data_IF_604761743081
#
_entry.id   IF_604761743081
#
_cell.length_a   1.000
_cell.length_b   1.000
_cell.length_c   1.000
_cell.angle_alpha   90.00
_cell.angle_beta   90.00
_cell.angle_gamma   90.00
#
_symmetry.space_group_name_H-M   'P 1'
#
loop_
_entity.id
_entity.type
_entity.pdbx_description
1 polymer ?
#
# COMPACT_ATOMS: atom_id res chain seq x y z
N UNK A 1 34.70 -29.48 -41.39
CA UNK A 1 34.49 -28.21 -40.05
C UNK A 1 35.03 -27.87 -40.13
N UNK A 2 35.35 -26.41 -40.00
CA UNK A 2 36.13 -24.94 -40.25
C UNK A 2 37.21 -25.59 -39.16
N UNK A 3 38.09 -24.73 -39.32
CA UNK A 3 39.55 -24.46 -38.43
C UNK A 3 39.02 -23.89 -37.54
N UNK A 4 39.65 -24.15 -36.11
CA UNK A 4 39.03 -23.21 -34.56
C UNK A 4 39.73 -22.09 -34.95
N UNK A 5 38.83 -20.65 -34.74
CA UNK A 5 39.35 -19.32 -34.64
C UNK A 5 40.28 -19.16 -33.12
N UNK A 6 41.61 -18.50 -33.50
CA UNK A 6 41.83 -18.71 -32.08
C UNK A 6 41.76 -16.64 -32.06
N UNK A 7 41.80 -16.23 -31.18
CA UNK A 7 41.86 -14.79 -30.73
C UNK A 7 42.52 -14.55 -29.24
N UNK A 8 43.57 -14.23 -29.07
CA UNK A 8 43.85 -13.83 -27.88
C UNK A 8 43.93 -14.91 -26.82
N UNK A 9 44.65 -16.25 -27.24
CA UNK A 9 44.83 -17.51 -26.44
C UNK A 9 43.61 -18.30 -26.22
N UNK A 10 42.38 -17.84 -26.66
CA UNK A 10 41.13 -18.50 -26.74
C UNK A 10 40.32 -19.04 -28.26
N UNK A 11 40.26 -20.51 -27.61
CA UNK A 11 39.87 -21.13 -29.29
C UNK A 11 38.41 -21.23 -29.49
N UNK A 12 37.83 -20.58 -30.12
CA UNK A 12 36.57 -21.04 -30.29
C UNK A 12 35.90 -22.05 -31.51
N UNK A 13 35.99 -23.03 -31.05
CA UNK A 13 35.12 -24.01 -31.78
C UNK A 13 33.75 -24.06 -32.86
N UNK A 14 33.90 -24.22 -33.92
CA UNK A 14 32.55 -24.21 -34.90
C UNK A 14 31.83 -25.48 -34.71
N UNK A 15 31.06 -25.35 -33.17
CA UNK A 15 30.30 -26.51 -32.96
C UNK A 15 28.62 -26.04 -33.45
N UNK A 16 28.19 -26.51 -33.93
CA UNK A 16 26.74 -26.47 -33.98
C UNK A 16 25.69 -26.06 -33.36
N UNK A 17 25.37 -25.88 -33.06
CA UNK A 17 24.21 -25.22 -31.97
C UNK A 17 23.73 -26.64 -31.58
N UNK A 18 23.36 -27.06 -30.22
CA UNK A 18 22.88 -27.91 -29.71
C UNK A 18 21.26 -28.54 -30.07
N UNK A 19 20.86 -29.02 -30.39
CA UNK A 19 19.57 -29.05 -31.11
C UNK A 19 18.41 -29.24 -30.29
N UNK A 20 18.64 -29.55 -29.31
CA UNK A 20 17.61 -29.11 -27.57
C UNK A 20 17.30 -27.16 -28.16
N UNK A 21 18.55 -26.62 -28.11
CA UNK A 21 18.41 -25.23 -28.04
C UNK A 21 17.95 -24.71 -29.06
N UNK A 22 17.97 -25.19 -30.28
CA UNK A 22 17.23 -24.93 -31.12
C UNK A 22 15.48 -25.07 -31.44
N UNK A 23 15.76 -26.01 -30.38
CA UNK A 23 13.73 -26.20 -30.39
C UNK A 23 12.97 -25.41 -29.16
N UNK A 24 13.90 -24.95 -28.33
CA UNK A 24 13.13 -23.95 -27.12
C UNK A 24 13.36 -22.71 -28.00
N UNK A 25 14.49 -22.31 -28.61
CA UNK A 25 14.52 -21.36 -29.92
C UNK A 25 12.73 -21.47 -30.55
N UNK A 26 12.74 -22.41 -31.38
CA UNK A 26 11.62 -22.46 -32.17
C UNK A 26 10.36 -22.43 -31.22
N UNK A 27 10.26 -23.28 -30.13
CA UNK A 27 8.73 -23.06 -29.19
C UNK A 27 8.81 -21.82 -28.83
N UNK A 28 9.30 -21.09 -28.57
CA UNK A 28 9.48 -20.05 -28.48
C UNK A 28 8.80 -18.83 -29.42
N UNK A 29 9.06 -19.02 -30.49
CA UNK A 29 8.50 -18.10 -31.77
C UNK A 29 7.04 -18.68 -31.85
N UNK A 30 6.60 -20.52 -31.65
CA UNK A 30 5.37 -20.91 -31.99
C UNK A 30 4.64 -20.34 -30.90
N UNK A 31 5.29 -20.29 -29.79
CA UNK A 31 3.95 -20.06 -28.37
C UNK A 31 3.96 -18.63 -28.50
N UNK A 32 4.98 -17.27 -29.36
CA UNK A 32 4.44 -15.74 -29.43
C UNK A 32 3.47 -15.90 -30.03
N UNK A 33 3.59 -16.55 -31.32
CA UNK A 33 2.54 -16.14 -32.31
C UNK A 33 1.36 -16.72 -31.93
N UNK A 34 0.86 -17.94 -31.50
CA UNK A 34 -0.11 -18.52 -30.60
C UNK A 34 -0.47 -17.78 -29.73
N UNK A 35 0.28 -17.16 -28.67
CA UNK A 35 -0.17 -15.97 -27.74
C UNK A 35 -0.93 -14.88 -28.45
N UNK A 36 0.05 -14.43 -29.34
CA UNK A 36 -0.96 -12.74 -30.02
C UNK A 36 -2.19 -13.30 -30.78
N UNK A 37 -1.82 -14.22 -31.60
CA UNK A 37 -3.13 -14.78 -32.34
C UNK A 37 -4.69 -15.05 -31.33
N UNK A 38 -4.11 -15.69 -29.88
CA UNK A 38 -5.30 -15.80 -29.23
C UNK A 38 -5.40 -14.50 -28.31
N UNK A 39 -5.00 -13.48 -27.68
CA UNK A 39 -4.97 -12.99 -26.98
C UNK A 39 -5.79 -11.54 -28.04
N UNK A 40 -5.70 -11.76 -29.43
CA UNK A 40 -5.72 -10.04 -29.68
C UNK A 40 -6.91 -10.84 -31.18
N UNK A 41 -7.36 -11.57 -31.25
CA UNK A 41 -8.37 -12.07 -32.25
C UNK A 41 -9.09 -13.40 -31.44
N UNK A 42 -8.67 -14.19 -30.51
CA UNK A 42 -10.23 -15.32 -29.69
C UNK A 42 -10.21 -14.80 -28.58
N UNK A 43 -9.29 -14.31 -27.75
CA UNK A 43 -9.90 -14.23 -26.38
C UNK A 43 -10.69 -13.30 -25.86
N UNK A 44 -11.84 -13.44 -25.01
CA UNK A 44 -13.01 -12.34 -24.97
C UNK A 44 -12.05 -12.12 -23.18
N UNK A 45 -10.99 -12.14 -23.15
CA UNK A 45 -10.23 -11.88 -21.79
C UNK A 45 -9.46 -10.76 -21.68
N UNK A 46 -9.79 -9.31 -22.03
CA UNK A 46 -8.91 -8.39 -21.65
C UNK A 46 -8.77 -7.73 -20.52
N UNK A 47 -7.60 -7.28 -20.73
CA UNK A 47 -7.56 -6.42 -19.19
C UNK A 47 -8.92 -5.72 -18.46
N UNK A 48 -9.31 -4.89 -18.59
CA UNK A 48 -11.00 -4.58 -18.26
C UNK A 48 -11.85 -6.17 -17.71
N UNK A 49 -12.22 -6.62 -18.07
CA UNK A 49 -12.67 -8.02 -17.67
C UNK A 49 -11.91 -8.93 -16.91
N UNK A 50 -11.10 -8.92 -17.19
CA UNK A 50 -9.84 -10.05 -15.74
C UNK A 50 -10.21 -8.69 -14.14
N UNK A 51 -9.77 -7.32 -14.82
CA UNK A 51 -9.85 -6.67 -13.30
C UNK A 51 -11.08 -6.53 -13.08
N UNK A 52 -12.64 -6.37 -13.90
CA UNK A 52 -13.96 -6.27 -13.44
C UNK A 52 -14.37 -7.22 -12.19
N UNK A 53 -13.37 -8.73 -12.94
CA UNK A 53 -13.95 -10.12 -12.37
C UNK A 53 -12.85 -10.10 -11.09
N UNK A 54 -11.44 -9.73 -11.04
CA UNK A 54 -11.25 -9.50 -9.71
C UNK A 54 -11.67 -8.83 -8.59
N UNK A 55 -12.33 -7.27 -9.49
CA UNK A 55 -12.94 -6.76 -8.19
C UNK A 55 -14.05 -6.85 -7.74
N UNK A 56 -14.69 -7.63 -8.44
CA UNK A 56 -16.22 -8.24 -8.09
C UNK A 56 -15.87 -9.40 -7.42
N UNK A 57 -14.77 -10.35 -7.28
CA UNK A 57 -14.04 -11.51 -6.63
C UNK A 57 -13.88 -10.45 -4.85
N UNK A 58 -12.80 -10.05 -4.89
CA UNK A 58 -12.35 -8.90 -3.99
C UNK A 58 -13.61 -8.34 -3.19
N UNK A 59 -14.95 -7.66 -4.01
CA UNK A 59 -16.13 -7.09 -3.06
C UNK A 59 -16.93 -8.33 -2.42
N UNK A 60 -16.69 -9.46 -3.54
CA UNK A 60 -17.59 -11.09 -2.63
C UNK A 60 -17.09 -11.31 -1.15
N UNK A 61 -15.09 -11.32 -1.28
CA UNK A 61 -14.78 -11.69 0.07
C UNK A 61 -14.33 -10.51 0.90
N UNK A 62 -14.28 -9.58 0.46
CA UNK A 62 -14.54 -8.03 1.47
C UNK A 62 -15.52 -7.36 1.01
N UNK A 63 -16.94 -7.54 1.66
CA UNK A 63 -17.88 -6.70 1.03
C UNK A 63 -17.74 -5.70 1.85
N UNK A 64 -17.86 -4.27 1.09
CA UNK A 64 -17.35 -2.94 1.59
C UNK A 64 -17.96 -2.82 2.86
N UNK A 65 -17.39 -2.43 3.92
CA UNK A 65 -17.95 -2.60 5.65
C UNK A 65 -18.25 -0.98 4.94
N UNK A 66 -19.70 -0.62 5.90
CA UNK A 66 -20.48 0.35 5.84
C UNK A 66 -19.21 1.48 5.96
N UNK A 67 -19.44 2.59 5.32
CA UNK A 67 -18.78 3.89 5.24
C UNK A 67 -18.59 3.89 6.73
N UNK A 68 -17.45 3.87 7.51
CA UNK A 68 -17.39 3.99 9.19
C UNK A 68 -17.33 5.27 9.16
N UNK A 69 -18.42 5.95 9.42
CA UNK A 69 -18.30 7.11 10.26
C UNK A 69 -17.63 7.41 11.78
N UNK A 70 -17.52 8.59 12.12
CA UNK A 70 -17.52 8.83 13.65
C UNK A 70 -19.15 8.25 14.07
N UNK A 71 -19.10 8.17 15.07
CA UNK A 71 -20.20 7.75 16.05
C UNK A 71 -21.09 8.86 15.92
N UNK A 72 -22.43 8.75 15.63
CA UNK A 72 -23.55 9.73 15.15
C UNK A 72 -23.51 10.42 16.37
N UNK A 73 -23.52 9.50 17.48
CA UNK A 73 -23.95 11.23 19.25
C UNK A 73 -22.81 11.87 19.39
N UNK A 74 -21.42 11.27 19.52
CA UNK A 74 -20.65 12.23 19.74
C UNK A 74 -19.61 12.75 18.74
N UNK A 75 -19.44 11.69 17.42
CA UNK A 75 -18.64 12.04 16.70
C UNK A 75 -16.80 11.27 17.14
N UNK A 76 -17.24 10.89 17.78
CA UNK A 76 -16.09 10.10 18.29
C UNK A 76 -14.95 8.79 17.59
N UNK A 77 -14.11 8.06 17.80
CA UNK A 77 -13.98 6.95 17.19
C UNK A 77 -14.85 5.68 17.33
N UNK A 78 -15.54 5.74 16.53
CA UNK A 78 -16.17 3.82 16.47
C UNK A 78 -15.73 2.75 16.66
N UNK A 79 -14.07 2.52 16.52
CA UNK A 79 -13.63 1.62 16.79
C UNK A 79 -12.78 1.28 18.31
N UNK A 80 -13.15 2.59 18.71
CA UNK A 80 -12.52 2.60 20.27
C UNK A 80 -12.55 1.31 20.87
N UNK A 81 -12.04 0.66 21.36
CA UNK A 81 -11.53 -0.42 22.47
C UNK A 81 -11.34 -1.57 21.79
N UNK A 82 -11.68 -1.66 20.10
CA UNK A 82 -11.94 -3.30 19.50
C UNK A 82 -10.47 -3.43 19.76
N UNK A 83 -10.65 -4.70 19.66
CA UNK A 83 -9.27 -5.55 19.87
C UNK A 83 -8.66 -5.69 18.65
N UNK A 84 -9.65 -6.22 17.93
CA UNK A 84 -9.37 -6.36 16.40
C UNK A 84 -8.80 -4.86 15.86
N UNK A 85 -9.80 -3.71 15.42
CA UNK A 85 -8.77 -2.74 14.91
C UNK A 85 -7.81 -2.02 15.68
N UNK A 86 -7.37 -2.45 16.98
CA UNK A 86 -6.42 -1.79 17.29
C UNK A 86 -5.01 -3.06 17.12
N UNK A 87 -5.41 -3.82 16.57
CA UNK A 87 -4.13 -4.78 16.35
C UNK A 87 -3.96 -4.62 15.16
N UNK A 88 -5.20 -3.77 13.91
CA UNK A 88 -4.94 -3.88 12.15
C UNK A 88 -4.36 -2.63 12.57
N UNK A 89 -4.58 -1.18 13.19
CA UNK A 89 -4.38 -0.27 13.55
C UNK A 89 -3.17 0.12 14.10
N UNK A 90 -2.57 -0.97 14.84
CA UNK A 90 -1.14 -1.05 14.89
C UNK A 90 -0.09 -1.43 13.57
N UNK A 91 -0.94 -2.62 12.81
CA UNK A 91 -0.23 -3.22 11.58
C UNK A 91 -0.05 -1.96 10.96
N UNK A 92 -1.24 -1.07 10.98
CA UNK A 92 -0.79 -0.16 9.40
C UNK A 92 -0.22 0.92 9.62
N UNK A 93 -0.36 1.31 11.19
CA UNK A 93 0.69 2.70 11.93
C UNK A 93 2.30 2.23 11.09
N UNK A 94 2.20 0.63 11.64
CA UNK A 94 4.15 0.59 11.41
C UNK A 94 4.29 0.60 9.79
N UNK A 95 3.28 0.06 9.06
CA UNK A 95 3.66 0.29 7.64
C UNK A 95 3.70 1.46 6.77
N UNK A 96 3.09 2.97 7.37
CA UNK A 96 2.49 3.99 6.98
C UNK A 96 3.12 4.92 7.51
N UNK A 97 2.68 5.35 9.10
CA UNK A 97 3.23 6.16 9.67
C UNK A 97 4.19 6.43 10.29
N UNK A 98 5.00 5.03 10.47
CA UNK A 98 5.92 4.97 10.80
C UNK A 98 7.33 5.54 11.08
N UNK A 99 7.18 5.65 9.75
CA UNK A 99 8.53 6.52 8.92
C UNK A 99 8.79 8.00 9.62
N UNK A 100 8.02 8.66 9.94
CA UNK A 100 7.96 9.88 10.42
C UNK A 100 7.08 10.12 11.51
N UNK A 101 7.01 9.55 12.28
CA UNK A 101 6.42 9.76 13.35
C UNK A 101 7.56 8.43 14.52
N UNK A 102 7.88 7.66 14.13
CA UNK A 102 9.07 6.62 15.00
C UNK A 102 8.14 5.54 15.25
N UNK A 103 8.87 4.19 15.38
CA UNK A 103 7.76 3.16 16.00
C UNK A 103 7.18 2.69 16.97
N UNK A 104 7.26 3.64 17.80
CA UNK A 104 6.43 3.63 18.89
C UNK A 104 5.71 5.11 19.24
N UNK A 105 5.83 5.85 18.00
CA UNK A 105 4.94 7.11 17.65
C UNK A 105 5.36 7.95 18.62
N UNK A 106 6.83 8.05 19.10
CA UNK A 106 7.38 8.66 19.68
C UNK A 106 7.95 10.33 19.30
N UNK A 107 7.76 10.21 18.09
CA UNK A 107 7.81 11.58 17.15
C UNK A 107 9.43 10.91 16.59
N UNK A 108 9.71 11.43 15.22
CA UNK A 108 10.67 11.57 14.25
C UNK A 108 10.78 13.30 14.02
N UNK A 109 9.94 12.26 12.09
CA UNK A 109 10.04 13.98 11.41
C UNK A 109 9.26 15.10 11.65
N UNK A 110 8.18 14.11 12.04
CA UNK A 110 6.67 14.61 12.33
C UNK A 110 6.82 14.60 13.99
N UNK A 111 5.81 15.27 14.55
CA UNK A 111 5.60 15.41 16.15
C UNK A 111 5.15 14.29 17.17
N UNK A 112 5.91 13.97 18.36
CA UNK A 112 5.47 12.59 18.75
C UNK A 112 3.66 12.93 18.69
N UNK A 113 3.51 11.31 18.65
CA UNK A 113 1.40 11.14 19.06
C UNK A 113 1.22 10.87 20.26
N UNK A 114 2.14 10.46 21.21
CA UNK A 114 2.29 9.55 22.38
C UNK A 114 2.27 10.90 23.72
N UNK A 115 2.80 12.05 23.46
CA UNK A 115 3.00 12.68 24.48
C UNK A 115 1.75 13.76 24.51
N UNK A 116 1.47 14.51 25.53
CA UNK A 116 0.16 15.64 25.63
C UNK A 116 0.18 16.65 24.89
N UNK A 117 1.30 16.91 23.92
CA UNK A 117 1.20 18.56 23.29
C UNK A 117 0.64 18.16 21.99
N UNK A 118 -0.52 18.75 21.32
CA UNK A 118 -1.10 18.76 20.27
C UNK A 118 -1.56 20.02 19.83
N UNK A 119 -0.37 19.98 18.20
CA UNK A 119 -0.49 21.16 17.61
C UNK A 119 -0.99 21.50 16.68
N UNK A 120 -2.14 20.17 16.37
CA UNK A 120 -3.02 20.23 15.06
C UNK A 120 -4.77 20.38 15.61
N UNK A 121 -4.48 19.94 17.32
CA UNK A 121 -6.09 19.10 17.57
C UNK A 121 -5.90 17.79 18.51
N UNK A 122 -6.59 17.65 19.47
CA UNK A 122 -6.54 16.22 20.23
C UNK A 122 -7.95 15.54 20.34
N UNK A 123 -8.74 16.01 19.51
CA UNK A 123 -10.20 15.11 19.52
C UNK A 123 -9.70 14.21 18.16
N UNK A 124 -10.72 13.52 18.27
CA UNK A 124 -11.20 11.97 17.19
C UNK A 124 -10.73 12.37 15.97
N UNK A 125 -12.03 13.73 15.84
CA UNK A 125 -12.34 14.66 14.50
C UNK A 125 -11.45 15.20 14.05
N UNK A 126 -10.35 15.77 14.94
CA UNK A 126 -9.58 16.75 14.54
C UNK A 126 -8.27 15.92 14.26
N UNK A 127 -7.93 15.11 14.61
CA UNK A 127 -7.03 13.75 14.42
C UNK A 127 -7.40 13.17 13.26
N UNK A 128 -8.85 12.57 13.02
CA UNK A 128 -9.15 11.86 11.61
C UNK A 128 -9.06 12.54 10.70
N UNK A 129 -9.43 14.13 10.35
CA UNK A 129 -9.42 15.09 9.55
C UNK A 129 -7.93 15.49 9.63
N UNK A 130 -6.84 15.37 10.16
CA UNK A 130 -5.46 16.29 9.85
C UNK A 130 -5.14 14.29 9.05
N UNK A 131 -5.15 13.58 9.86
CA UNK A 131 -4.98 12.38 8.84
C UNK A 131 -5.34 12.07 7.33
N UNK A 132 -6.76 12.64 7.22
CA UNK A 132 -7.56 12.13 5.96
C UNK A 132 -7.02 13.41 4.97
N UNK A 133 -6.83 14.53 5.60
CA UNK A 133 -6.85 15.66 4.35
C UNK A 133 -5.13 16.31 4.37
N UNK A 134 -4.34 15.36 5.44
CA UNK A 134 -3.00 16.32 5.72
C UNK A 134 -3.07 17.04 6.17
N UNK A 135 -1.72 17.88 6.40
CA UNK A 135 -1.10 19.36 6.84
C UNK A 135 0.02 20.06 5.75
N UNK A 136 -1.14 20.81 5.10
CA UNK A 136 0.23 21.00 3.97
C UNK A 136 1.15 22.50 4.40
N UNK A 137 2.05 22.71 3.82
CA UNK A 137 3.09 23.76 4.14
C UNK A 137 2.22 24.70 4.77
N UNK A 138 1.20 25.59 4.77
CA UNK A 138 0.89 26.63 5.27
C UNK A 138 0.20 26.50 6.50
N UNK A 139 0.01 25.05 7.21
CA UNK A 139 -0.46 25.07 8.49
C UNK A 139 0.79 24.43 8.82
N UNK A 140 1.68 23.85 8.67
CA UNK A 140 3.01 23.34 9.10
C UNK A 140 3.30 23.95 10.20
N UNK A 141 3.74 23.35 11.51
CA UNK A 141 3.99 24.48 12.70
C UNK A 141 5.66 23.89 12.98
N UNK A 142 5.89 23.13 12.29
CA UNK A 142 7.67 22.16 12.84
C UNK A 142 8.44 22.66 11.95
N UNK A 143 8.52 23.16 10.97
CA UNK A 143 9.29 23.27 9.70
C UNK A 143 10.08 22.17 9.50
N UNK A 144 9.40 21.27 9.26
CA UNK A 144 10.36 19.67 9.14
C UNK A 144 9.53 18.76 7.75
N UNK A 145 8.73 19.27 7.06
CA UNK A 145 8.00 18.98 5.79
C UNK A 145 6.26 18.91 6.36
N UNK A 146 5.61 18.95 5.46
CA UNK A 146 4.36 18.76 6.01
C UNK A 146 3.64 17.64 5.93
N UNK A 147 2.70 17.36 6.46
CA UNK A 147 2.07 15.55 6.45
C UNK A 147 1.06 15.84 5.53
N UNK A 148 1.59 14.39 4.45
CA UNK A 148 0.47 14.10 3.37
C UNK A 148 -0.97 13.95 3.96
N UNK A 149 -2.18 14.02 2.85
CA UNK A 149 -3.24 13.43 3.16
C UNK A 149 -3.17 11.89 2.66
N UNK A 150 -4.08 11.34 3.52
CA UNK A 150 -4.25 9.55 3.41
C UNK A 150 -5.80 9.26 3.19
N UNK A 151 -6.45 9.99 2.15
CA UNK A 151 -7.73 9.77 1.95
C UNK A 151 -8.01 9.07 1.28
N UNK A 152 -6.72 7.84 0.19
CA UNK A 152 -6.60 6.57 -0.61
C UNK A 152 -6.38 5.44 0.85
N UNK A 153 -6.48 5.74 1.93
CA UNK A 153 -5.83 4.15 2.85
C UNK A 153 -7.59 3.95 3.51
N UNK A 154 -8.65 4.88 3.35
CA UNK A 154 -9.97 5.06 4.30
C UNK A 154 -10.33 4.64 5.44
N UNK A 155 -11.95 5.53 5.50
CA UNK A 155 -12.18 5.60 6.92
C UNK A 155 -11.73 4.75 8.25
N UNK A 156 -12.19 3.33 7.40
CA UNK A 156 -11.87 2.23 8.35
C UNK A 156 -10.56 2.31 8.79
N UNK A 157 -9.45 2.20 7.92
CA UNK A 157 -8.05 2.26 8.62
C UNK A 157 -7.33 3.14 9.38
N UNK A 158 -8.10 4.57 8.89
CA UNK A 158 -7.82 5.40 9.64
C UNK A 158 -8.40 5.33 11.21
N UNK A 159 -9.67 5.24 11.34
CA UNK A 159 -9.67 5.01 12.74
C UNK A 159 -8.99 3.55 13.68
N UNK A 160 -9.01 2.60 12.69
CA UNK A 160 -8.12 1.33 13.08
C UNK A 160 -6.76 2.10 13.81
N UNK A 161 -5.84 2.79 13.48
CA UNK A 161 -4.67 3.83 13.49
C UNK A 161 -5.11 4.21 14.83
N UNK A 162 -6.09 5.54 14.47
CA UNK A 162 -6.23 6.29 15.78
C UNK A 162 -7.03 5.66 17.34
N UNK A 163 -7.58 4.31 16.94
CA UNK A 163 -7.89 3.48 17.43
C UNK A 163 -6.51 2.75 18.56
N UNK A 164 -5.29 2.32 17.90
CA UNK A 164 -4.73 1.87 18.65
C UNK A 164 -3.69 3.18 19.21
N UNK A 165 -3.66 4.60 18.70
CA UNK A 165 -3.15 5.43 19.40
C UNK A 165 -3.97 5.77 20.44
N UNK A 166 -4.83 5.58 20.49
CA UNK A 166 -6.01 6.12 21.91
C UNK A 166 -5.34 5.19 23.07
N UNK A 167 -4.90 3.61 22.70
CA UNK A 167 -4.45 2.96 23.85
C UNK A 167 -2.97 3.07 24.18
N UNK A 168 -2.23 4.10 23.47
CA UNK A 168 -0.69 4.95 23.76
C UNK A 168 -1.01 6.19 24.77
N UNK A 169 -1.85 6.56 24.21
CA UNK A 169 -2.00 8.22 24.62
C UNK A 169 -3.25 8.82 24.82
N UNK A 170 -3.47 8.67 26.40
CA UNK A 170 -5.14 8.76 26.99
C UNK A 170 -5.08 10.70 26.79
N UNK A 171 -4.57 11.59 26.19
CA UNK A 171 -4.68 12.97 26.24
C UNK A 171 -5.30 13.04 24.71
N UNK A 172 -5.86 12.08 23.68
CA UNK A 172 -6.75 12.08 22.61
C UNK A 172 -8.19 11.59 23.05
N UNK A 173 -8.89 12.91 22.46
CA UNK A 173 -10.08 12.71 23.43
C UNK A 173 -11.16 12.28 22.40
N UNK A 174 -11.91 11.40 22.83
CA UNK A 174 -13.21 11.11 21.85
C UNK A 174 -13.99 12.29 21.63
N UNK A 175 -14.72 13.20 21.76
CA UNK A 175 -14.91 14.59 21.20
C UNK A 175 -14.84 15.11 22.26
N UNK A 176 -15.33 16.95 21.95
CA UNK A 176 -15.63 18.07 22.85
C UNK A 176 -17.06 18.26 22.80
#
# INVERSE_FOLDING_TARGET
MKEPKEVDGIFQADNPMPPWWKLVWLISIIVSIGYVVYFHWYSDWPQDVAFEKEVAEHETKFPTKQVVVANPEDGSNPYRDDAVAIKEGESTYKQICSACHGPTAEGAVGPSLVDKDWIHGNTDKEVFNNIMKGIGPDRQKLNRGGMPAWEGLGAEKVYAVMAWLATKNSSLVKAK
#
